data_IF_616897651166
#
_entry.id   IF_616897651166
#
_cell.length_a   1.000
_cell.length_b   1.000
_cell.length_c   1.000
_cell.angle_alpha   90.00
_cell.angle_beta   90.00
_cell.angle_gamma   90.00
#
_symmetry.space_group_name_H-M   'P 1'
#
loop_
_entity.id
_entity.type
_entity.pdbx_description
1 polymer ?
#
# COMPACT_ATOMS: atom_id res chain seq x y z
N UNK A 1 -57.71 -34.13 -20.91
CA UNK A 1 -55.83 -34.02 -20.81
C UNK A 1 -55.49 -32.53 -21.67
N UNK A 2 -56.46 -31.51 -21.07
CA UNK A 2 -55.85 -30.37 -22.08
C UNK A 2 -56.08 -28.69 -21.35
N UNK A 3 -56.52 -28.70 -20.11
CA UNK A 3 -57.28 -28.12 -19.22
C UNK A 3 -56.27 -27.43 -17.92
N UNK A 4 -55.43 -28.52 -17.61
CA UNK A 4 -54.07 -28.22 -16.81
C UNK A 4 -52.99 -27.94 -17.36
N UNK A 5 -52.34 -27.92 -18.55
CA UNK A 5 -50.92 -27.37 -19.08
C UNK A 5 -51.09 -26.07 -19.25
N UNK A 6 -52.58 -24.90 -19.50
CA UNK A 6 -52.60 -23.85 -19.37
C UNK A 6 -52.25 -22.94 -18.34
N UNK A 7 -52.41 -23.27 -17.55
CA UNK A 7 -52.60 -22.80 -15.98
C UNK A 7 -51.08 -22.74 -15.64
N UNK A 8 -50.26 -23.52 -15.84
CA UNK A 8 -48.97 -23.67 -15.10
C UNK A 8 -48.06 -22.73 -16.15
N UNK A 9 -48.46 -22.64 -17.39
CA UNK A 9 -47.86 -21.58 -18.37
C UNK A 9 -47.77 -20.22 -18.20
N UNK A 10 -49.47 -20.10 -17.56
CA UNK A 10 -49.57 -18.27 -17.61
C UNK A 10 -48.91 -17.79 -15.89
N UNK A 11 -48.64 -18.75 -14.91
CA UNK A 11 -47.87 -18.32 -13.81
C UNK A 11 -46.31 -18.72 -13.95
N UNK A 12 -46.13 -19.47 -15.06
CA UNK A 12 -44.45 -19.48 -15.40
C UNK A 12 -44.06 -18.10 -16.03
N UNK A 13 -44.92 -17.60 -16.58
CA UNK A 13 -44.90 -15.86 -18.03
C UNK A 13 -44.91 -14.85 -17.33
N UNK A 14 -45.94 -15.18 -16.05
CA UNK A 14 -46.09 -13.77 -15.26
C UNK A 14 -45.03 -13.81 -14.12
N UNK A 15 -44.48 -14.72 -13.72
CA UNK A 15 -42.99 -14.83 -13.05
C UNK A 15 -41.66 -14.47 -12.97
N UNK A 16 -42.04 -15.26 -14.84
CA UNK A 16 -40.71 -14.82 -15.82
C UNK A 16 -41.02 -12.88 -16.11
N UNK A 17 -41.80 -12.65 -16.73
CA UNK A 17 -42.18 -11.27 -16.86
C UNK A 17 -42.04 -10.17 -15.05
N UNK A 18 -42.62 -11.01 -14.17
CA UNK A 18 -42.17 -9.68 -13.11
C UNK A 18 -40.63 -10.31 -12.56
N UNK A 19 -40.12 -11.12 -12.67
CA UNK A 19 -38.75 -11.08 -12.50
C UNK A 19 -37.61 -10.81 -13.33
N UNK A 20 -38.15 -10.26 -14.91
CA UNK A 20 -37.61 -9.27 -15.86
C UNK A 20 -37.86 -8.39 -15.63
N UNK A 21 -38.73 -7.56 -15.11
CA UNK A 21 -39.02 -6.07 -14.98
C UNK A 21 -38.74 -5.89 -13.50
N UNK A 22 -37.79 -6.75 -12.92
CA UNK A 22 -37.03 -6.27 -11.64
C UNK A 22 -35.52 -6.49 -11.61
N UNK A 23 -35.13 -6.78 -13.12
CA UNK A 23 -33.76 -7.00 -13.37
C UNK A 23 -33.00 -5.71 -14.26
N UNK A 24 -34.10 -4.71 -14.35
CA UNK A 24 -33.44 -3.90 -15.26
C UNK A 24 -33.64 -2.46 -14.68
N UNK A 25 -33.96 -2.48 -13.35
CA UNK A 25 -33.39 -0.72 -13.16
C UNK A 25 -31.89 -1.16 -12.51
N UNK A 26 -31.23 -0.34 -13.17
CA UNK A 26 -29.60 -0.40 -12.93
C UNK A 26 -29.41 0.58 -12.05
N UNK A 27 -28.22 -0.23 -11.31
CA UNK A 27 -28.02 0.60 -9.71
C UNK A 27 -26.99 1.44 -9.93
N UNK A 28 -28.28 2.50 -10.47
CA UNK A 28 -27.32 4.09 -10.16
C UNK A 28 -26.71 4.68 -8.82
N UNK A 29 -25.86 4.39 -7.97
CA UNK A 29 -25.90 4.96 -6.71
C UNK A 29 -26.51 5.28 -6.19
N UNK A 30 -27.03 4.30 -4.82
CA UNK A 30 -28.19 4.21 -4.15
C UNK A 30 -28.32 5.65 -3.32
N UNK A 31 -26.64 6.56 -3.23
CA UNK A 31 -26.52 7.51 -2.48
C UNK A 31 -27.04 8.33 -2.85
N UNK A 32 -26.83 9.10 -4.52
CA UNK A 32 -26.68 10.19 -5.39
C UNK A 32 -28.87 10.22 -5.91
N UNK A 33 -29.19 8.38 -5.92
CA UNK A 33 -30.58 8.80 -6.21
C UNK A 33 -31.63 8.76 -4.76
N UNK A 34 -30.98 8.48 -4.06
CA UNK A 34 -31.91 9.31 -2.36
C UNK A 34 -31.34 10.26 -2.04
N UNK A 35 -30.46 10.71 -2.96
CA UNK A 35 -30.17 12.25 -1.94
C UNK A 35 -31.03 13.40 -3.02
N UNK A 36 -31.02 13.24 -4.77
CA UNK A 36 -32.06 13.81 -5.71
C UNK A 36 -33.77 13.58 -4.93
N UNK A 37 -33.64 12.37 -4.67
CA UNK A 37 -35.49 12.00 -3.88
C UNK A 37 -35.33 13.17 -3.06
N UNK A 38 -34.76 13.22 -1.87
CA UNK A 38 -34.63 13.67 -0.55
C UNK A 38 -35.24 15.51 -0.83
N UNK A 39 -34.22 16.41 -2.02
CA UNK A 39 -34.09 16.94 -2.34
C UNK A 39 -35.44 17.63 -2.73
N UNK A 40 -35.56 16.55 -3.78
CA UNK A 40 -37.41 17.08 -4.18
C UNK A 40 -38.46 16.55 -3.22
N UNK A 41 -38.34 16.21 -2.15
CA UNK A 41 -39.87 15.58 -1.43
C UNK A 41 -39.71 16.05 -0.07
N UNK A 42 -38.51 16.36 0.50
CA UNK A 42 -38.42 16.97 1.58
C UNK A 42 -37.57 18.04 2.17
N UNK A 43 -38.65 19.18 2.12
CA UNK A 43 -37.99 20.77 2.28
C UNK A 43 -37.17 20.94 3.44
N UNK A 44 -37.41 20.23 4.48
CA UNK A 44 -36.68 20.59 5.98
C UNK A 44 -35.05 19.75 5.65
N UNK A 45 -35.30 18.24 4.90
CA UNK A 45 -33.77 18.68 4.49
C UNK A 45 -32.82 18.80 2.82
N UNK A 46 -34.29 19.92 2.44
CA UNK A 46 -33.39 20.69 1.05
C UNK A 46 -32.61 21.55 1.59
N UNK A 47 -33.44 22.67 2.84
CA UNK A 47 -33.11 23.75 3.75
C UNK A 47 -31.65 23.38 4.35
N UNK A 48 -31.54 22.36 5.00
CA UNK A 48 -30.25 21.78 5.47
C UNK A 48 -29.13 21.38 4.68
N UNK A 49 -29.48 20.35 3.97
CA UNK A 49 -28.84 20.26 2.76
C UNK A 49 -27.94 21.63 2.19
N UNK A 50 -28.73 22.63 1.79
CA UNK A 50 -28.00 23.78 1.34
C UNK A 50 -27.26 24.84 2.40
N UNK A 51 -27.76 24.31 3.28
CA UNK A 51 -26.53 24.84 4.98
C UNK A 51 -25.10 24.14 4.66
N UNK A 52 -25.01 22.48 4.60
CA UNK A 52 -24.12 21.89 3.80
C UNK A 52 -23.59 22.29 3.06
N UNK A 53 -24.02 22.59 1.95
CA UNK A 53 -23.11 22.82 0.64
C UNK A 53 -22.07 23.98 0.93
N UNK A 54 -23.46 25.27 1.55
CA UNK A 54 -22.61 26.16 1.74
C UNK A 54 -21.61 26.66 2.89
N UNK A 55 -21.54 25.48 4.07
CA UNK A 55 -20.84 25.66 4.64
C UNK A 55 -18.87 24.94 3.76
N UNK A 56 -19.69 23.46 3.14
CA UNK A 56 -18.48 23.27 2.79
C UNK A 56 -17.47 23.91 1.88
N UNK A 57 -18.73 24.93 1.07
CA UNK A 57 -17.90 25.68 0.04
C UNK A 57 -16.80 26.75 1.02
N UNK A 58 -17.17 27.35 1.70
CA UNK A 58 -16.72 28.70 2.31
C UNK A 58 -15.26 28.01 3.37
N UNK A 59 -15.91 26.61 3.34
CA UNK A 59 -14.59 25.91 4.48
C UNK A 59 -13.26 25.61 3.17
N UNK A 60 -13.84 24.94 2.31
CA UNK A 60 -13.05 25.15 0.87
C UNK A 60 -12.24 26.13 0.81
N UNK A 61 -13.03 27.11 0.62
CA UNK A 61 -12.38 27.95 0.08
C UNK A 61 -10.99 28.33 1.08
N UNK A 62 -11.50 28.25 2.31
CA UNK A 62 -10.65 29.13 3.71
C UNK A 62 -9.53 27.47 3.25
N UNK A 63 -9.94 26.84 3.09
CA UNK A 63 -8.95 25.53 3.39
C UNK A 63 -7.77 25.43 2.20
N UNK A 64 -8.16 25.48 1.21
CA UNK A 64 -7.35 26.10 -0.46
C UNK A 64 -6.50 27.22 0.43
N UNK A 65 -6.79 28.54 0.47
CA UNK A 65 -6.07 29.39 0.80
C UNK A 65 -5.23 29.44 1.99
N UNK A 66 -5.30 28.92 2.98
CA UNK A 66 -4.47 28.78 3.74
C UNK A 66 -3.83 27.47 4.07
N UNK A 67 -4.16 26.45 3.36
CA UNK A 67 -3.32 25.06 3.25
C UNK A 67 -3.52 24.45 1.66
N UNK A 68 -3.03 25.34 0.68
CA UNK A 68 -2.73 24.32 -0.76
C UNK A 68 -2.01 23.16 -0.85
N UNK A 69 -2.48 22.47 -1.83
CA UNK A 69 -1.54 21.27 -1.70
C UNK A 69 -0.70 21.29 -3.40
N UNK A 70 -0.57 22.65 -3.89
CA UNK A 70 0.39 22.97 -4.96
C UNK A 70 1.89 22.34 -4.68
N UNK A 71 2.26 22.45 -3.38
CA UNK A 71 3.19 22.47 -2.75
C UNK A 71 3.46 21.10 -2.93
N UNK A 72 2.91 20.01 -3.13
CA UNK A 72 3.26 18.78 -2.83
C UNK A 72 3.84 18.00 -4.04
N UNK A 73 3.68 18.50 -5.37
CA UNK A 73 3.97 17.80 -6.53
C UNK A 73 5.61 18.60 -6.70
N UNK A 74 6.08 19.64 -6.36
CA UNK A 74 7.10 20.85 -6.47
C UNK A 74 8.01 19.81 -5.01
N UNK A 75 7.79 19.83 -4.02
CA UNK A 75 8.50 18.81 -2.86
C UNK A 75 8.75 18.08 -3.23
N UNK A 76 7.87 17.22 -3.61
CA UNK A 76 8.43 15.75 -4.41
C UNK A 76 9.18 15.34 -5.15
N UNK A 77 8.79 16.23 -6.20
CA UNK A 77 9.95 16.73 -7.35
C UNK A 77 11.68 17.06 -7.21
N UNK A 78 11.58 17.56 -6.07
CA UNK A 78 12.94 18.36 -5.48
C UNK A 78 13.68 17.01 -4.40
N UNK A 79 12.92 15.82 -4.00
CA UNK A 79 13.55 14.92 -3.35
C UNK A 79 14.55 14.31 -3.76
N UNK A 80 15.55 13.64 -3.25
CA UNK A 80 16.53 13.58 -3.48
C UNK A 80 16.85 11.97 -4.89
N UNK A 81 17.86 11.96 -5.11
CA UNK A 81 18.41 11.48 -6.35
C UNK A 81 17.25 10.13 -6.66
N UNK A 82 17.26 9.92 -7.90
CA UNK A 82 15.85 9.11 -8.49
C UNK A 82 16.54 7.22 -8.24
N UNK A 83 18.28 7.49 -9.12
CA UNK A 83 18.83 6.35 -9.09
C UNK A 83 19.68 6.48 -7.96
N UNK A 84 20.25 4.98 -7.27
CA UNK A 84 20.86 4.39 -6.06
C UNK A 84 21.29 3.48 -6.48
N UNK A 85 22.32 3.51 -5.48
CA UNK A 85 23.70 2.27 -5.82
C UNK A 85 23.19 1.08 -5.34
N UNK A 86 21.93 0.57 -4.60
CA UNK A 86 21.93 -0.87 -3.58
C UNK A 86 21.31 -1.32 -4.89
N UNK A 87 21.85 -2.78 -5.10
CA UNK A 87 21.40 -3.54 -6.07
C UNK A 87 19.83 -3.90 -6.12
N UNK A 88 19.10 -3.73 -6.90
CA UNK A 88 17.53 -3.92 -6.74
C UNK A 88 17.25 -5.91 -6.42
N UNK A 89 17.20 -5.94 -5.26
CA UNK A 89 16.56 -7.43 -5.11
C UNK A 89 15.18 -7.41 -5.70
N UNK A 90 15.32 -8.07 -5.96
CA UNK A 90 13.39 -8.45 -7.07
C UNK A 90 12.74 -8.65 -6.12
N UNK A 91 12.53 -8.26 -4.79
CA UNK A 91 11.37 -9.04 -3.99
C UNK A 91 10.76 -7.59 -3.44
N UNK A 92 9.42 -7.33 -2.72
CA UNK A 92 8.71 -6.80 -2.30
C UNK A 92 8.97 -5.99 -1.16
N UNK A 93 10.19 -6.31 -0.48
CA UNK A 93 10.90 -5.41 0.93
C UNK A 93 11.44 -4.30 0.57
N UNK A 94 12.38 -4.76 -1.25
CA UNK A 94 13.23 -3.42 -2.01
C UNK A 94 12.36 -2.90 -2.54
N UNK A 95 11.08 -3.13 -2.74
CA UNK A 95 10.24 -2.49 -4.08
C UNK A 95 10.21 -0.96 -3.43
N UNK A 96 10.83 -0.33 -4.79
CA UNK A 96 10.69 1.16 -4.75
C UNK A 96 9.14 2.01 -5.35
N UNK A 97 9.15 3.17 -5.54
CA UNK A 97 8.00 3.59 -6.26
C UNK A 97 8.27 3.84 -7.65
N UNK A 98 9.44 4.05 -8.25
CA UNK A 98 9.55 3.80 -9.66
C UNK A 98 9.81 2.50 -10.29
N UNK A 99 9.64 1.17 -9.16
CA UNK A 99 9.35 -0.17 -9.92
C UNK A 99 8.45 -0.29 -10.08
N UNK A 100 7.22 0.18 -9.51
CA UNK A 100 5.63 0.23 -10.39
C UNK A 100 5.23 0.44 -11.57
N UNK A 101 5.26 -0.89 -12.51
CA UNK A 101 4.70 -0.59 -13.81
C UNK A 101 2.84 -0.51 -13.61
N UNK A 102 2.05 -1.09 -13.15
CA UNK A 102 0.71 -0.98 -12.63
C UNK A 102 0.47 -0.53 -11.24
N UNK A 103 -0.67 0.06 -11.59
CA UNK A 103 -1.52 0.71 -10.37
C UNK A 103 -3.25 0.27 -10.47
N UNK A 104 -3.39 0.37 -9.49
CA UNK A 104 -4.71 0.14 -9.43
C UNK A 104 -5.57 0.02 -8.19
N UNK A 105 -6.58 0.64 -7.83
CA UNK A 105 -7.34 1.15 -6.32
C UNK A 105 -9.17 0.30 -6.66
N UNK A 106 -8.94 -0.12 -5.62
CA UNK A 106 -10.27 -0.51 -5.63
C UNK A 106 -11.36 -0.68 -4.34
N UNK A 107 -12.94 -0.25 -3.97
CA UNK A 107 -13.37 -0.30 -2.81
C UNK A 107 -13.97 1.44 -2.63
N UNK A 108 -15.35 2.05 -1.87
CA UNK A 108 -15.44 3.16 -2.44
C UNK A 108 -14.97 3.99 -1.52
N UNK A 109 -13.58 4.20 -0.87
CA UNK A 109 -12.33 5.29 -0.38
C UNK A 109 -12.18 6.18 -1.40
N UNK A 110 -12.09 4.63 -2.53
CA UNK A 110 -11.10 5.67 -3.77
C UNK A 110 -11.85 6.26 -4.77
N UNK A 111 -12.77 6.57 -4.76
CA UNK A 111 -13.78 7.70 -5.18
C UNK A 111 -14.06 8.80 -4.44
N UNK A 112 -14.13 9.85 -5.10
CA UNK A 112 -14.78 11.37 -4.43
C UNK A 112 -15.93 11.93 -5.60
N UNK A 113 -16.41 12.54 -4.64
CA UNK A 113 -17.93 13.60 -5.09
C UNK A 113 -17.09 14.85 -5.74
N UNK A 114 -17.64 15.25 -6.43
CA UNK A 114 -17.54 16.71 -7.52
C UNK A 114 -18.38 17.74 -6.70
N UNK A 115 -17.51 18.72 -6.37
CA UNK A 115 -17.43 19.97 -5.30
C UNK A 115 -18.13 21.27 -5.79
N UNK A 116 -18.77 21.33 -7.10
CA UNK A 116 -18.98 22.27 -8.14
C UNK A 116 -20.07 23.04 -7.27
N UNK A 117 -19.94 24.09 -6.68
CA UNK A 117 -20.75 25.28 -5.91
C UNK A 117 -22.09 25.12 -6.66
N UNK A 118 -21.88 25.89 -7.67
CA UNK A 118 -23.01 26.73 -8.55
C UNK A 118 -23.95 25.43 -9.01
N UNK A 119 -23.24 24.10 -9.12
CA UNK A 119 -23.87 22.81 -9.91
C UNK A 119 -25.01 22.63 -8.84
N UNK A 120 -24.13 22.29 -7.59
CA UNK A 120 -25.20 22.00 -6.50
C UNK A 120 -26.23 22.94 -5.90
N UNK A 121 -25.84 24.03 -5.67
CA UNK A 121 -26.70 25.32 -5.26
C UNK A 121 -28.20 25.08 -6.63
N UNK A 122 -27.92 25.07 -7.90
CA UNK A 122 -29.69 24.48 -8.40
C UNK A 122 -30.06 23.07 -8.35
N UNK A 123 -29.36 22.19 -7.85
CA UNK A 123 -29.73 20.90 -7.09
C UNK A 123 -29.34 19.71 -8.27
N UNK A 124 -28.25 20.34 -9.04
CA UNK A 124 -27.73 19.45 -10.01
C UNK A 124 -26.51 18.61 -9.43
N UNK A 125 -26.30 17.32 -9.16
CA UNK A 125 -25.76 16.46 -8.40
C UNK A 125 -24.92 15.35 -9.52
N UNK A 126 -23.76 16.06 -9.39
CA UNK A 126 -22.48 14.89 -10.45
C UNK A 126 -22.38 13.59 -9.51
N UNK A 127 -22.19 12.40 -10.31
CA UNK A 127 -22.25 10.75 -9.91
C UNK A 127 -20.60 10.85 -8.85
N UNK A 128 -20.42 10.42 -7.46
CA UNK A 128 -19.62 9.86 -6.61
C UNK A 128 -18.88 8.93 -6.82
N UNK A 129 -18.95 8.80 -8.09
CA UNK A 129 -17.79 7.32 -8.63
C UNK A 129 -16.43 7.83 -9.66
N UNK A 130 -16.17 9.48 -9.36
CA UNK A 130 -15.13 9.86 -9.83
C UNK A 130 -13.83 8.78 -9.30
N UNK A 131 -12.97 8.63 -10.18
CA UNK A 131 -11.48 8.22 -9.95
C UNK A 131 -10.61 9.12 -9.44
N UNK A 132 -9.71 8.77 -8.32
CA UNK A 132 -8.45 9.70 -8.35
C UNK A 132 -7.50 9.05 -9.74
N UNK A 133 -7.66 9.07 -10.21
CA UNK A 133 -7.09 9.02 -11.45
C UNK A 133 -7.16 10.40 -12.68
N UNK A 134 -8.70 11.02 -11.94
CA UNK A 134 -8.91 11.92 -13.26
C UNK A 134 -8.79 13.24 -12.07
N UNK A 135 -8.16 13.06 -10.79
CA UNK A 135 -7.88 13.99 -9.87
C UNK A 135 -7.22 15.37 -10.60
N UNK A 136 -7.62 16.65 -10.44
CA UNK A 136 -6.42 17.50 -10.36
C UNK A 136 -5.72 17.58 -9.72
N UNK A 137 -6.02 17.67 -8.19
CA UNK A 137 -5.29 17.58 -7.07
C UNK A 137 -4.25 16.41 -6.83
N UNK A 138 -2.85 16.35 -5.97
CA UNK A 138 -2.03 15.36 -6.00
C UNK A 138 -2.86 13.90 -5.19
N UNK A 139 -2.18 13.06 -5.82
CA UNK A 139 -3.29 12.01 -5.60
C UNK A 139 -1.74 10.96 -5.74
N UNK A 140 -2.16 9.35 -4.98
CA UNK A 140 -1.02 8.37 -4.86
C UNK A 140 -0.68 8.06 -6.60
N UNK A 141 -1.07 7.52 -7.25
CA UNK A 141 -0.67 7.68 -8.58
C UNK A 141 -0.05 8.37 -9.43
N UNK A 142 -0.29 10.24 -9.38
CA UNK A 142 0.10 11.51 -9.85
C UNK A 142 1.88 11.38 -9.16
N UNK A 143 1.30 11.26 -7.62
CA UNK A 143 3.05 11.04 -6.79
C UNK A 143 4.12 10.10 -7.40
N UNK A 144 3.28 8.33 -7.12
CA UNK A 144 4.03 7.73 -8.08
C UNK A 144 4.63 8.37 -9.31
N UNK A 145 4.21 8.83 -10.36
CA UNK A 145 4.52 9.10 -11.65
C UNK A 145 5.61 9.88 -11.92
N UNK A 146 5.70 11.04 -10.32
CA UNK A 146 6.85 11.99 -10.34
C UNK A 146 7.62 11.41 -10.17
N UNK A 147 7.81 10.22 -9.24
CA UNK A 147 8.85 9.36 -8.79
C UNK A 147 9.35 8.41 -9.66
N UNK A 148 8.90 8.06 -10.63
CA UNK A 148 9.34 7.67 -11.80
C UNK A 148 8.65 6.14 -12.04
N UNK A 149 7.39 5.83 -11.81
CA UNK A 149 6.98 4.78 -11.72
C UNK A 149 6.47 4.47 -13.17
N UNK A 150 6.25 3.38 -14.23
CA UNK A 150 6.58 2.93 -15.58
C UNK A 150 7.43 3.21 -15.66
N UNK A 151 9.11 3.36 -15.32
CA UNK A 151 10.11 3.32 -16.04
C UNK A 151 10.68 3.84 -17.21
N UNK A 152 10.02 5.14 -17.09
CA UNK A 152 10.51 5.83 -18.48
C UNK A 152 8.81 5.88 -19.59
N UNK A 153 7.69 5.04 -19.28
CA UNK A 153 6.52 4.46 -19.83
C UNK A 153 5.95 5.41 -19.04
N UNK A 154 4.14 5.52 -19.30
CA UNK A 154 3.24 5.95 -18.56
C UNK A 154 2.78 4.77 -17.81
N UNK A 155 2.36 4.59 -16.34
CA UNK A 155 2.02 4.38 -15.36
C UNK A 155 0.81 3.41 -16.22
N UNK A 156 0.49 2.37 -15.96
CA UNK A 156 -0.80 1.43 -16.24
C UNK A 156 -1.89 1.97 -15.61
N UNK A 157 -2.51 2.69 -15.17
CA UNK A 157 -3.57 2.84 -14.37
C UNK A 157 -4.77 1.97 -14.66
N UNK A 158 -5.29 0.85 -13.82
CA UNK A 158 -6.47 -0.08 -13.89
C UNK A 158 -7.47 0.14 -12.85
N UNK A 159 -8.35 0.27 -13.67
CA UNK A 159 -9.54 0.46 -13.09
C UNK A 159 -10.49 -0.97 -13.14
N UNK A 160 -11.65 -0.72 -11.80
CA UNK A 160 -12.76 -2.20 -11.95
C UNK A 160 -13.31 -1.45 -13.00
N UNK A 161 -14.37 -2.37 -13.45
CA UNK A 161 -15.99 -1.37 -13.76
C UNK A 161 -16.82 -0.98 -13.70
N UNK A 162 -16.83 -1.49 -12.02
CA UNK A 162 -17.94 -1.01 -11.36
C UNK A 162 -17.29 -1.32 -10.00
N UNK A 163 -17.92 -0.35 -9.24
CA UNK A 163 -17.57 0.05 -7.70
C UNK A 163 -18.56 -0.06 -6.66
N UNK A 164 -19.53 -0.48 -6.89
CA UNK A 164 -20.94 -1.16 -6.64
C UNK A 164 -21.45 -2.63 -5.95
N UNK A 165 -20.24 -3.36 -7.31
CA UNK A 165 -19.50 -4.74 -7.09
C UNK A 165 -19.02 -4.94 -5.99
N UNK A 166 -19.17 -6.19 -4.94
CA UNK A 166 -18.28 -6.45 -3.88
C UNK A 166 -16.76 -6.04 -4.49
N UNK A 167 -15.88 -6.18 -3.32
CA UNK A 167 -14.09 -6.11 -3.55
C UNK A 167 -13.66 -7.00 -3.65
N UNK A 168 -14.35 -8.53 -4.00
CA UNK A 168 -13.57 -9.49 -4.51
C UNK A 168 -13.83 -9.81 -6.03
N UNK A 169 -14.85 -8.91 -6.34
CA UNK A 169 -15.44 -9.08 -8.09
C UNK A 169 -14.51 -7.82 -8.38
N UNK A 170 -14.42 -6.59 -7.76
CA UNK A 170 -13.49 -5.65 -7.93
C UNK A 170 -12.45 -6.02 -8.88
N UNK A 171 -11.71 -6.97 -7.64
CA UNK A 171 -10.53 -7.05 -7.52
C UNK A 171 -10.44 -8.41 -8.86
N UNK A 172 -11.56 -9.04 -8.87
CA UNK A 172 -11.53 -10.24 -10.21
C UNK A 172 -11.06 -9.55 -11.70
N UNK A 173 -11.69 -8.08 -11.29
CA UNK A 173 -12.12 -7.25 -12.99
C UNK A 173 -10.34 -7.03 -13.01
N UNK A 174 -9.91 -6.17 -12.04
CA UNK A 174 -8.66 -5.67 -12.01
C UNK A 174 -7.60 -6.58 -12.45
N UNK A 175 -7.45 -8.13 -11.71
CA UNK A 175 -6.58 -9.02 -11.61
C UNK A 175 -7.12 -9.40 -13.41
N UNK A 176 -7.68 -9.72 -14.15
CA UNK A 176 -8.08 -10.63 -15.64
C UNK A 176 -7.68 -8.97 -16.05
N UNK A 177 -8.05 -7.67 -16.21
CA UNK A 177 -7.88 -6.75 -16.66
C UNK A 177 -5.86 -6.75 -16.98
N UNK A 178 -5.33 -6.55 -15.88
CA UNK A 178 -4.07 -6.82 -15.49
C UNK A 178 -2.97 -7.87 -16.23
N UNK A 179 -3.83 -9.10 -16.58
CA UNK A 179 -3.41 -10.47 -17.29
C UNK A 179 -3.50 -10.38 -18.74
N UNK A 180 -4.28 -9.39 -19.36
CA UNK A 180 -4.74 -8.98 -20.75
C UNK A 180 -3.25 -8.56 -21.31
N UNK A 181 -2.59 -7.81 -20.47
CA UNK A 181 -1.24 -6.91 -20.75
C UNK A 181 -0.27 -8.09 -21.04
N UNK A 182 0.18 -8.24 -22.05
CA UNK A 182 2.01 -8.80 -22.25
C UNK A 182 2.74 -8.89 -20.87
N UNK A 183 3.66 -10.11 -20.44
CA UNK A 183 4.73 -9.87 -19.71
C UNK A 183 4.73 -9.48 -18.57
N UNK A 184 2.86 -8.94 -18.07
CA UNK A 184 2.59 -8.23 -16.64
C UNK A 184 3.08 -9.16 -15.62
N UNK A 185 3.37 -10.20 -15.54
CA UNK A 185 3.92 -10.86 -14.84
C UNK A 185 5.59 -10.49 -14.15
N UNK A 186 6.35 -9.99 -15.01
CA UNK A 186 7.60 -9.26 -14.81
C UNK A 186 7.77 -8.09 -14.35
N UNK A 187 6.52 -7.52 -14.18
CA UNK A 187 6.79 -6.14 -13.11
C UNK A 187 5.82 -5.92 -12.06
N UNK A 188 6.11 -4.95 -11.59
CA UNK A 188 5.74 -4.80 -9.91
C UNK A 188 4.15 -4.39 -10.26
N UNK A 189 3.19 -4.73 -9.40
CA UNK A 189 1.51 -3.83 -9.23
C UNK A 189 2.13 -3.40 -8.27
N UNK A 190 0.88 -2.39 -8.10
CA UNK A 190 0.75 -1.65 -6.75
C UNK A 190 -1.23 -1.86 -6.57
N UNK A 191 -1.74 -2.65 -5.81
CA UNK A 191 -2.92 -2.45 -5.67
C UNK A 191 -3.27 -2.12 -4.26
N UNK A 192 -4.37 -1.02 -4.56
CA UNK A 192 -4.72 -0.42 -2.76
C UNK A 192 -6.06 -0.37 -2.69
N UNK A 193 -6.17 -1.07 -1.61
CA UNK A 193 -7.53 -1.46 -0.89
C UNK A 193 -8.21 -0.16 -0.30
N UNK A 194 -9.01 0.55 -0.60
CA UNK A 194 -9.63 1.69 -0.08
C UNK A 194 -11.10 1.51 0.20
N UNK A 195 -11.24 0.22 0.99
CA UNK A 195 -12.72 -0.10 1.56
C UNK A 195 -13.12 0.62 2.33
N UNK A 196 -14.53 0.70 2.53
CA UNK A 196 -15.48 1.45 3.62
C UNK A 196 -16.18 0.53 4.33
N UNK A 197 -16.86 0.68 5.61
CA UNK A 197 -17.85 0.10 6.01
C UNK A 197 -19.02 -0.68 5.47
N UNK A 198 -19.01 0.86 3.81
CA UNK A 198 -20.12 0.10 3.49
C UNK A 198 -19.99 -1.03 2.08
N UNK A 199 -18.59 -1.26 2.18
CA UNK A 199 -18.17 -2.56 1.39
C UNK A 199 -18.43 -4.02 2.01
N UNK A 200 -18.62 -3.96 2.66
CA UNK A 200 -19.22 -4.96 3.74
C UNK A 200 -20.67 -5.08 3.44
N UNK A 201 -21.64 -6.14 3.53
CA UNK A 201 -22.96 -6.63 3.94
C UNK A 201 -23.46 -6.11 4.99
N UNK A 202 -22.91 -5.22 5.90
CA UNK A 202 -23.79 -4.70 7.10
C UNK A 202 -24.14 -6.27 7.91
N UNK A 203 -23.62 -7.83 8.13
CA UNK A 203 -23.65 -8.54 8.87
C UNK A 203 -22.76 -9.35 9.09
N UNK A 204 -22.80 -10.12 10.42
CA UNK A 204 -21.89 -10.57 10.95
C UNK A 204 -20.63 -11.50 10.08
N UNK A 205 -21.08 -12.11 9.46
CA UNK A 205 -20.25 -12.26 8.34
C UNK A 205 -19.79 -11.94 6.59
N UNK A 206 -20.10 -10.77 6.75
CA UNK A 206 -20.20 -10.08 5.37
C UNK A 206 -19.84 -8.67 6.13
N UNK A 207 -18.71 -8.16 7.02
CA UNK A 207 -18.11 -7.33 7.55
C UNK A 207 -17.01 -7.20 6.69
N UNK A 208 -16.67 -5.28 6.19
CA UNK A 208 -15.59 -4.87 5.59
C UNK A 208 -13.83 -5.54 5.35
N UNK A 209 -13.50 -6.06 6.69
CA UNK A 209 -12.59 -6.74 7.03
C UNK A 209 -12.93 -8.20 6.33
N UNK A 210 -14.10 -9.03 6.23
CA UNK A 210 -13.71 -10.13 5.89
C UNK A 210 -14.13 -9.74 3.84
N UNK A 211 -14.60 -8.82 3.12
CA UNK A 211 -14.63 -8.72 2.17
C UNK A 211 -13.08 -8.14 1.66
N UNK A 212 -12.44 -7.34 2.12
CA UNK A 212 -11.14 -7.08 1.77
C UNK A 212 -10.10 -7.82 1.83
N UNK A 213 -10.36 -9.56 2.66
CA UNK A 213 -9.50 -10.41 3.21
C UNK A 213 -9.89 -11.30 1.03
N UNK A 214 -11.20 -11.24 1.13
CA UNK A 214 -12.03 -12.28 0.38
C UNK A 214 -10.97 -11.32 -1.13
N UNK A 215 -10.86 -9.89 -1.50
CA UNK A 215 -10.41 -9.69 -2.44
C UNK A 215 -8.93 -9.85 -2.51
N UNK A 216 -7.73 -9.58 -1.52
CA UNK A 216 -6.50 -10.28 -1.12
C UNK A 216 -6.21 -11.31 -1.84
N UNK A 217 -7.58 -12.47 -1.22
CA UNK A 217 -7.48 -13.88 -1.89
C UNK A 217 -7.69 -14.03 -3.39
N UNK A 218 -8.82 -13.15 -3.86
CA UNK A 218 -8.76 -12.85 -5.85
C UNK A 218 -7.66 -12.85 -5.99
N UNK A 219 -7.28 -11.39 -5.77
CA UNK A 219 -5.63 -10.97 -6.49
C UNK A 219 -4.76 -12.12 -6.03
N UNK A 220 -4.81 -12.80 -4.80
CA UNK A 220 -3.17 -13.85 -5.01
C UNK A 220 -3.99 -14.87 -6.14
N UNK A 221 -4.48 -14.79 -6.17
CA UNK A 221 -5.62 -15.96 -7.51
C UNK A 221 -4.83 -15.35 -8.71
N UNK A 222 -4.92 -14.19 -8.71
CA UNK A 222 -4.96 -13.93 -10.23
C UNK A 222 -3.70 -13.39 -10.47
N UNK A 223 -2.72 -12.85 -9.70
CA UNK A 223 -1.72 -11.79 -9.98
C UNK A 223 -0.51 -12.27 -8.69
N UNK A 224 -0.34 -13.23 -8.73
CA UNK A 224 0.61 -13.81 -7.62
C UNK A 224 2.31 -13.08 -8.09
N UNK A 225 2.64 -13.24 -8.61
CA UNK A 225 4.07 -12.47 -9.18
C UNK A 225 4.13 -10.79 -9.04
N UNK A 226 4.96 -10.30 -8.09
CA UNK A 226 5.18 -9.25 -8.18
C UNK A 226 4.16 -8.47 -7.87
N UNK A 227 3.34 -8.43 -6.83
CA UNK A 227 2.32 -7.64 -6.55
C UNK A 227 2.42 -7.32 -5.27
N UNK A 228 2.29 -5.66 -4.85
CA UNK A 228 2.09 -5.23 -3.60
C UNK A 228 0.65 -4.86 -3.38
N UNK A 229 0.27 -5.08 -2.55
CA UNK A 229 -1.45 -4.53 -1.82
C UNK A 229 -1.01 -3.85 -0.48
N UNK A 230 -1.78 -2.56 -0.95
CA UNK A 230 -1.82 -1.95 0.54
C UNK A 230 -3.49 -1.54 0.75
N UNK A 231 -3.61 -2.37 2.34
CA UNK A 231 -4.78 -1.88 2.72
C UNK A 231 -4.76 -1.47 3.39
N UNK A 232 -6.03 -0.05 3.49
CA UNK A 232 -6.32 0.56 4.32
C UNK A 232 -7.15 0.20 5.49
N UNK A 233 -6.69 -0.26 6.58
CA UNK A 233 -7.68 -0.86 7.40
C UNK A 233 -8.83 0.91 8.41
N UNK A 234 -10.33 0.23 8.05
CA UNK A 234 -10.88 1.31 7.91
C UNK A 234 -12.33 0.77 9.25
N UNK A 235 -11.49 0.17 10.20
CA UNK A 235 -12.15 0.13 11.18
C UNK A 235 -12.82 1.42 12.09
N UNK A 236 -12.36 2.47 12.07
CA UNK A 236 -12.84 3.52 12.84
C UNK A 236 -14.06 4.25 11.98
N UNK A 237 -14.85 4.47 12.78
CA UNK A 237 -15.98 5.83 11.89
C UNK A 237 -15.87 7.27 12.59
N UNK A 238 -15.08 7.65 13.01
CA UNK A 238 -14.92 9.49 13.82
C UNK A 238 -15.09 10.09 12.30
N UNK A 239 -14.69 9.93 11.38
CA UNK A 239 -14.86 10.87 10.39
C UNK A 239 -16.23 11.09 10.55
N UNK A 240 -17.61 10.31 9.87
CA UNK A 240 -18.71 10.07 9.85
C UNK A 240 -19.71 10.66 10.67
N UNK A 241 -19.21 10.00 12.25
CA UNK A 241 -19.60 10.66 13.37
C UNK A 241 -19.44 11.96 13.79
N UNK A 242 -18.39 12.56 13.50
CA UNK A 242 -18.05 14.04 13.63
C UNK A 242 -19.06 14.76 12.58
N UNK A 243 -19.14 14.74 11.05
CA UNK A 243 -19.91 14.98 10.12
C UNK A 243 -21.34 14.42 10.48
N UNK A 244 -21.75 13.64 10.70
CA UNK A 244 -23.55 13.33 11.42
C UNK A 244 -23.61 14.33 12.82
N UNK A 245 -22.56 14.73 13.66
CA UNK A 245 -22.56 15.36 15.08
C UNK A 245 -22.71 17.22 14.05
N UNK A 246 -22.08 17.62 13.62
CA UNK A 246 -22.11 18.73 12.61
C UNK A 246 -23.55 19.16 12.07
N UNK A 247 -23.61 18.36 11.07
CA UNK A 247 -24.50 18.96 9.89
C UNK A 247 -25.64 17.81 9.96
N UNK A 248 -27.13 18.59 10.46
CA UNK A 248 -28.28 17.63 10.38
C UNK A 248 -28.33 16.60 9.17
N UNK A 249 -27.62 17.64 7.50
CA UNK A 249 -28.30 16.85 6.88
C UNK A 249 -27.09 15.67 6.24
N UNK A 250 -25.79 16.20 6.81
CA UNK A 250 -25.03 14.58 6.79
C UNK A 250 -25.63 13.42 7.88
N UNK A 251 -26.37 13.85 9.10
CA UNK A 251 -26.84 13.09 9.91
C UNK A 251 -28.15 12.01 9.26
N UNK A 252 -28.95 12.85 8.06
CA UNK A 252 -29.95 12.06 7.58
C UNK A 252 -29.47 11.39 6.65
N UNK A 253 -28.27 11.81 6.15
CA UNK A 253 -27.78 11.20 4.99
C UNK A 253 -26.91 9.36 5.33
N UNK A 254 -26.37 9.85 6.33
CA UNK A 254 -25.86 8.75 6.91
C UNK A 254 -26.31 7.79 7.85
N UNK A 255 -27.64 7.79 8.09
CA UNK A 255 -28.58 6.96 8.62
C UNK A 255 -28.19 5.61 8.58
N UNK A 256 -28.53 5.17 7.03
CA UNK A 256 -27.83 3.75 6.81
C UNK A 256 -26.08 3.26 7.40
N UNK A 257 -25.39 4.49 7.51
CA UNK A 257 -24.12 4.03 8.06
C UNK A 257 -24.03 3.49 9.16
N UNK A 258 -25.01 3.77 10.07
CA UNK A 258 -25.03 3.31 11.30
C UNK A 258 -25.25 1.45 11.63
N UNK A 259 -26.12 1.04 10.21
CA UNK A 259 -25.92 -0.73 10.55
C UNK A 259 -24.57 -1.11 9.99
N UNK A 260 -23.82 -0.55 8.97
CA UNK A 260 -22.70 -1.19 8.74
C UNK A 260 -21.74 -0.75 10.11
N UNK A 261 -21.61 0.27 10.19
CA UNK A 261 -21.19 0.45 11.44
C UNK A 261 -21.18 -0.42 12.64
N UNK A 262 -22.40 -1.33 12.65
CA UNK A 262 -22.76 -2.22 14.25
C UNK A 262 -22.22 -3.29 14.13
N UNK A 263 -21.72 -3.77 12.16
CA UNK A 263 -20.89 -5.15 12.11
C UNK A 263 -19.38 -4.57 11.29
N UNK A 264 -18.74 -3.46 11.79
CA UNK A 264 -17.74 -3.41 11.83
C UNK A 264 -16.56 -3.73 13.19
N UNK A 265 -16.32 -4.59 13.21
CA UNK A 265 -15.64 -5.00 14.48
C UNK A 265 -14.49 -4.81 15.03
N UNK A 266 -13.52 -4.01 15.20
CA UNK A 266 -12.49 -3.78 15.79
C UNK A 266 -11.44 -5.82 15.70
N UNK A 267 -12.29 -6.52 16.47
CA UNK A 267 -11.64 -7.83 16.74
C UNK A 267 -11.41 -8.82 15.00
N UNK A 268 -12.50 -8.37 14.51
CA UNK A 268 -12.26 -9.34 13.19
C UNK A 268 -11.06 -8.40 11.99
N UNK A 269 -11.09 -7.15 12.40
CA UNK A 269 -9.82 -6.64 11.36
C UNK A 269 -8.53 -7.18 12.28
N UNK A 270 -8.46 -7.39 13.65
CA UNK A 270 -7.26 -7.85 14.12
C UNK A 270 -7.12 -9.47 13.52
N UNK A 271 -7.76 -9.90 13.75
CA UNK A 271 -8.06 -11.49 13.11
C UNK A 271 -7.40 -11.34 11.49
N UNK A 272 -8.11 -10.22 10.64
CA UNK A 272 -7.66 -10.65 9.10
C UNK A 272 -5.80 -9.64 9.38
N UNK A 273 -5.62 -9.60 9.99
CA UNK A 273 -4.22 -8.84 10.04
C UNK A 273 -3.34 -9.77 10.63
N UNK A 274 -3.68 -10.60 11.09
CA UNK A 274 -3.38 -11.82 11.84
C UNK A 274 -3.01 -12.56 10.86
N UNK A 275 -4.30 -12.78 9.69
CA UNK A 275 -4.40 -14.03 8.92
C UNK A 275 -3.41 -12.98 7.42
N UNK A 276 -3.19 -11.67 7.38
CA UNK A 276 -2.51 -11.28 6.07
C UNK A 276 -0.98 -11.13 6.65
N UNK A 277 -0.44 -10.94 8.11
CA UNK A 277 1.13 -11.48 8.80
C UNK A 277 1.41 -13.18 8.10
N UNK A 278 0.34 -13.72 8.21
CA UNK A 278 0.86 -14.85 8.52
C UNK A 278 1.34 -15.68 7.18
N UNK A 279 -0.01 -15.04 5.81
CA UNK A 279 -0.30 -16.13 4.91
C UNK A 279 0.17 -15.20 3.39
N UNK A 280 0.45 -13.49 3.48
CA UNK A 280 0.43 -12.85 2.60
C UNK A 280 1.26 -11.90 2.47
N UNK A 281 2.18 -11.92 3.40
CA UNK A 281 3.43 -11.13 3.53
C UNK A 281 4.84 -11.65 2.93
N UNK A 282 4.70 -12.21 1.75
CA UNK A 282 5.81 -13.16 0.78
C UNK A 282 6.71 -12.22 -0.18
N UNK A 283 7.59 -11.97 -0.48
CA UNK A 283 8.58 -11.86 -1.55
C UNK A 283 8.07 -11.27 -2.89
N UNK A 284 7.09 -11.90 -3.49
CA UNK A 284 6.39 -11.77 -4.80
C UNK A 284 4.95 -11.41 -4.43
N UNK A 285 4.29 -12.12 -3.52
CA UNK A 285 3.36 -11.12 -3.33
C UNK A 285 3.06 -10.75 -1.70
N UNK A 286 3.11 -9.18 -1.63
CA UNK A 286 3.43 -8.71 -0.27
C UNK A 286 1.53 -8.24 0.01
N UNK A 287 1.11 -8.12 1.27
CA UNK A 287 0.20 -7.07 1.34
C UNK A 287 0.24 -6.33 2.93
N UNK A 288 0.37 -5.01 2.60
CA UNK A 288 0.73 -4.48 3.74
C UNK A 288 -0.62 -3.41 4.40
N UNK A 289 -0.88 -3.96 5.47
CA UNK A 289 -1.74 -3.02 6.29
C UNK A 289 -1.22 -1.53 7.03
N UNK A 290 -1.76 -0.61 6.34
CA UNK A 290 -2.24 0.79 7.04
C UNK A 290 -3.32 0.98 8.14
N UNK A 291 -2.61 1.36 9.41
CA UNK A 291 -3.73 1.42 10.62
C UNK A 291 -4.61 3.00 10.50
N UNK A 292 -4.26 3.90 9.39
CA UNK A 292 -4.31 5.09 9.24
C UNK A 292 -5.97 5.31 9.86
N UNK A 293 -6.96 4.78 8.84
CA UNK A 293 -8.50 5.35 9.93
C UNK A 293 -8.87 3.62 10.68
N UNK A 294 -7.97 3.60 11.68
CA UNK A 294 -8.34 2.77 12.69
C UNK A 294 -9.42 3.56 13.92
N UNK A 295 -8.80 5.27 14.19
CA UNK A 295 -9.18 5.90 14.63
C UNK A 295 -9.68 7.35 14.24
N UNK A 296 -10.12 7.69 13.18
CA UNK A 296 -9.82 8.47 11.66
C UNK A 296 -10.79 9.86 12.90
N UNK A 297 -10.61 10.73 12.61
CA UNK A 297 -11.53 12.21 12.63
C UNK A 297 -11.48 13.12 12.19
N UNK A 298 -12.48 14.25 11.70
CA UNK A 298 -12.73 15.21 11.47
C UNK A 298 -11.45 16.22 12.18
N UNK A 299 -10.86 17.70 10.74
CA UNK A 299 -10.33 18.73 11.78
C UNK A 299 -11.41 19.37 12.73
N UNK A 300 -10.78 19.99 13.62
CA UNK A 300 -11.43 20.80 14.58
C UNK A 300 -11.10 22.44 13.62
N UNK A 301 -12.43 23.31 13.02
CA UNK A 301 -12.14 24.98 12.94
C UNK A 301 -12.66 25.28 14.36
N UNK A 302 -12.57 26.69 14.20
CA UNK A 302 -13.32 27.60 14.97
C UNK A 302 -14.82 27.30 15.42
N UNK A 303 -15.46 27.16 14.50
CA UNK A 303 -16.86 26.91 14.32
C UNK A 303 -17.44 25.40 14.18
N UNK A 304 -16.55 24.84 14.41
CA UNK A 304 -16.54 23.28 14.56
C UNK A 304 -15.68 22.06 13.93
N UNK A 305 -16.05 21.36 12.79
CA UNK A 305 -15.31 20.70 11.73
C UNK A 305 -15.57 20.77 10.41
N UNK A 306 -13.83 20.52 9.88
CA UNK A 306 -14.02 20.69 8.64
C UNK A 306 -15.04 19.62 7.70
N UNK A 307 -15.84 19.97 7.27
CA UNK A 307 -16.53 19.02 5.95
C UNK A 307 -16.40 19.26 4.82
N UNK A 308 -15.37 20.47 4.44
CA UNK A 308 -14.95 20.74 3.11
C UNK A 308 -14.10 19.43 2.75
N UNK A 309 -13.25 17.96 3.29
CA UNK A 309 -13.06 16.87 3.23
C UNK A 309 -14.24 15.93 2.42
N UNK A 310 -15.58 16.15 2.88
CA UNK A 310 -16.37 15.04 2.53
C UNK A 310 -17.16 15.72 1.32
N UNK A 311 -17.80 14.85 0.36
CA UNK A 311 -18.66 15.11 -0.60
C UNK A 311 -20.28 15.42 -0.16
N UNK A 312 -20.82 16.00 -0.86
CA UNK A 312 -22.22 16.76 -0.75
C UNK A 312 -22.97 15.62 -0.47
N UNK A 313 -22.60 14.25 -0.01
CA UNK A 313 -23.21 12.76 0.56
C UNK A 313 -23.13 12.51 1.81
N UNK A 314 -21.89 13.75 1.96
CA UNK A 314 -21.16 13.13 3.73
C UNK A 314 -20.91 11.39 3.85
N UNK A 315 -20.21 10.88 2.68
CA UNK A 315 -20.37 9.51 2.17
C UNK A 315 -19.09 9.53 1.54
N UNK A 316 -18.82 9.72 0.97
CA UNK A 316 -17.65 9.95 -0.29
C UNK A 316 -16.80 11.24 0.70
N UNK A 317 -15.24 10.86 0.09
CA UNK A 317 -14.68 11.99 -0.13
C UNK A 317 -14.57 13.26 -0.77
N UNK A 318 -14.49 14.48 -0.81
CA UNK A 318 -14.10 15.36 -2.19
C UNK A 318 -13.26 15.12 -2.55
N UNK A 319 -13.31 15.77 -3.86
CA UNK A 319 -11.53 15.46 -4.29
C UNK A 319 -10.41 16.33 -3.59
N UNK A 320 -10.73 16.89 -2.59
CA UNK A 320 -9.77 17.49 -1.36
C UNK A 320 -9.47 16.64 -0.76
N UNK A 321 -10.56 15.76 -0.08
CA UNK A 321 -10.51 15.03 1.11
C UNK A 321 -9.57 13.50 0.83
N UNK A 322 -9.93 12.81 -0.61
CA UNK A 322 -9.15 12.08 -1.17
C UNK A 322 -7.89 12.53 -1.46
N UNK A 323 -7.35 13.34 -2.29
CA UNK A 323 -6.44 14.25 -2.38
C UNK A 323 -5.37 13.76 -0.57
N UNK A 324 -5.97 14.17 0.24
CA UNK A 324 -5.32 14.67 1.88
C UNK A 324 -4.79 13.12 2.11
N UNK A 325 -5.82 11.95 1.93
CA UNK A 325 -5.75 10.68 2.66
C UNK A 325 -4.87 9.82 1.91
N UNK A 326 -4.45 10.45 0.27
CA UNK A 326 -3.59 9.81 -0.60
C UNK A 326 -1.98 10.17 -0.17
N UNK A 327 -2.16 11.25 0.08
CA UNK A 327 -0.84 12.03 0.84
C UNK A 327 -0.39 11.47 2.26
N UNK A 328 -1.40 10.90 2.96
CA UNK A 328 -1.32 10.21 4.48
C UNK A 328 -0.71 8.81 4.41
N UNK A 329 -1.40 8.12 3.02
CA UNK A 329 -0.92 7.18 2.53
C UNK A 329 0.45 6.57 2.00
N UNK A 330 0.83 7.82 1.34
CA UNK A 330 2.12 7.76 0.48
C UNK A 330 3.08 8.21 1.85
N UNK A 331 3.11 8.86 3.02
CA UNK A 331 3.72 9.19 4.00
C UNK A 331 3.62 7.48 5.24
N UNK A 332 2.70 7.27 5.08
CA UNK A 332 2.76 5.80 6.16
C UNK A 332 3.44 4.51 5.00
N UNK A 333 3.34 4.72 3.93
CA UNK A 333 4.39 4.07 2.89
C UNK A 333 6.30 4.19 3.03
N UNK A 334 6.50 5.25 3.76
CA UNK A 334 7.69 5.49 3.86
C UNK A 334 8.18 5.55 5.54
N UNK A 335 6.70 5.61 6.36
CA UNK A 335 7.23 5.57 7.56
C UNK A 335 7.34 4.13 8.24
N UNK A 336 8.70 3.77 9.11
CA UNK A 336 8.57 2.37 9.85
C UNK A 336 7.16 1.95 10.35
N UNK A 337 7.11 0.99 10.15
CA UNK A 337 5.62 0.26 10.62
C UNK A 337 5.03 0.67 11.99
N UNK A 338 6.18 0.54 13.09
CA UNK A 338 5.80 0.85 14.38
C UNK A 338 5.69 2.63 14.88
N UNK A 339 5.92 3.34 13.87
CA UNK A 339 5.83 4.72 13.76
C UNK A 339 4.09 4.93 13.12
N UNK A 340 3.96 4.19 12.17
CA UNK A 340 2.85 4.86 11.13
C UNK A 340 1.41 4.64 12.48
N UNK A 341 1.07 6.19 12.07
CA UNK A 341 -0.28 7.17 12.67
C UNK A 341 -1.45 6.00 12.49
N UNK A 342 -2.16 5.66 13.11
CA UNK A 342 -3.43 5.31 13.39
C UNK A 342 -4.49 5.89 13.72
N UNK A 343 -4.34 7.64 14.09
CA UNK A 343 -5.41 8.72 13.84
C UNK A 343 -5.13 9.29 13.09
N UNK A 344 -5.84 9.02 11.50
CA UNK A 344 -5.85 10.08 10.66
C UNK A 344 -6.88 11.54 10.70
N UNK A 345 -6.15 12.17 10.49
CA UNK A 345 -7.04 13.45 10.33
C UNK A 345 -6.63 14.41 9.00
N UNK A 346 -7.67 14.24 8.46
CA UNK A 346 -7.49 14.97 6.80
C UNK A 346 -6.53 16.45 6.85
N UNK A 347 -5.50 16.67 7.19
CA UNK A 347 -4.74 17.82 7.53
C UNK A 347 -3.63 18.03 6.06
N UNK A 348 -3.71 18.82 5.48
CA UNK A 348 -2.12 19.24 4.38
C UNK A 348 -1.02 18.99 5.17
N UNK A 349 -0.55 17.48 4.77
CA UNK A 349 0.88 17.47 5.76
C UNK A 349 1.75 17.16 4.44
N UNK A 350 2.94 17.43 5.48
CA UNK A 350 4.70 17.38 4.28
C UNK A 350 4.62 15.89 3.49
N UNK A 351 4.92 15.92 2.25
CA UNK A 351 5.23 14.55 2.30
C UNK A 351 6.90 14.11 1.96
N UNK A 352 6.77 13.02 2.31
CA UNK A 352 8.16 12.37 2.88
C UNK A 352 8.80 12.15 1.45
N UNK A 353 9.88 12.61 1.47
CA UNK A 353 10.65 11.67 0.73
C UNK A 353 11.31 10.71 1.01
N UNK A 354 11.48 9.52 -0.21
CA UNK A 354 12.04 8.07 -0.53
C UNK A 354 13.37 9.09 0.67
N UNK A 355 13.49 7.91 1.21
CA UNK A 355 15.05 7.87 2.17
C UNK A 355 15.92 7.13 0.89
N UNK A 356 17.55 7.97 0.73
CA UNK A 356 18.38 7.70 -0.03
C UNK A 356 19.03 6.23 0.24
N UNK A 357 19.09 6.20 1.12
CA UNK A 357 19.72 5.42 1.65
C UNK A 357 18.69 3.63 1.92
N UNK A 358 17.21 4.06 1.63
CA UNK A 358 16.48 3.40 1.56
C UNK A 358 15.51 3.50 1.11
N UNK A 359 15.10 3.58 -0.60
CA UNK A 359 13.97 4.66 -1.10
C UNK A 359 13.50 3.41 -1.20
N UNK A 360 12.88 2.61 -0.55
CA UNK A 360 12.00 1.27 -0.56
C UNK A 360 10.18 1.35 0.39
N UNK A 361 9.66 1.43 -0.22
CA UNK A 361 8.20 1.51 0.56
C UNK A 361 8.71 0.03 1.83
N UNK A 362 8.28 0.88 2.96
CA UNK A 362 8.23 0.51 4.56
C UNK A 362 7.25 -1.15 4.47
N UNK A 363 8.07 -2.48 4.90
CA UNK A 363 7.37 -3.37 5.31
C UNK A 363 7.95 -3.72 6.74
N UNK A 364 7.17 -4.61 7.18
CA UNK A 364 7.93 -5.55 8.67
C UNK A 364 9.21 -5.67 8.25
N UNK A 365 9.78 -6.37 7.15
CA UNK A 365 11.28 -7.03 7.08
C UNK A 365 11.56 -5.89 6.76
N UNK A 366 12.03 -4.53 6.45
CA UNK A 366 12.81 -3.94 6.13
C UNK A 366 12.91 -2.27 6.98
N UNK A 367 11.77 -1.72 8.00
CA UNK A 367 11.35 -1.23 8.71
C UNK A 367 12.76 -0.72 9.80
N UNK A 368 13.49 -1.92 10.14
CA UNK A 368 14.19 -1.98 11.42
C UNK A 368 15.25 -1.94 10.84
N UNK A 369 15.68 -2.17 9.33
CA UNK A 369 17.32 -1.94 8.76
C UNK A 369 17.17 -0.19 8.27
N UNK A 370 15.87 0.01 7.83
CA UNK A 370 15.87 1.23 7.15
C UNK A 370 15.94 2.79 8.23
N UNK A 371 17.00 2.77 9.23
CA UNK A 371 17.06 3.33 9.96
C UNK A 371 17.80 4.31 9.80
N UNK A 372 16.37 5.24 9.30
CA UNK A 372 17.35 7.22 8.95
C UNK A 372 17.20 7.99 9.92
N UNK A 373 18.04 8.26 10.53
CA UNK A 373 18.04 9.21 11.54
C UNK A 373 18.08 10.50 11.03
N UNK A 374 18.04 11.13 9.80
CA UNK A 374 17.85 12.71 9.15
C UNK A 374 19.30 13.23 9.38
N UNK A 375 20.60 13.03 9.69
CA UNK A 375 21.48 12.94 8.96
C UNK A 375 21.61 11.89 7.97
N UNK A 376 22.40 12.43 6.77
CA UNK A 376 23.42 11.98 5.83
C UNK A 376 24.74 12.05 6.95
N UNK A 377 24.80 10.58 7.63
CA UNK A 377 26.33 10.28 7.71
C UNK A 377 27.17 10.70 6.45
N UNK A 378 27.80 11.64 6.77
CA UNK A 378 28.84 12.08 5.55
C UNK A 378 29.35 10.65 5.44
N UNK A 379 29.68 10.45 4.47
CA UNK A 379 31.09 9.79 3.64
C UNK A 379 31.96 9.20 4.14
N UNK A 380 32.24 10.15 5.50
CA UNK A 380 33.34 9.62 5.83
C UNK A 380 33.85 8.58 6.83
N UNK A 381 32.68 7.48 6.95
CA UNK A 381 32.77 6.15 7.90
C UNK A 381 33.20 4.98 7.45
N UNK A 382 32.97 4.98 5.60
CA UNK A 382 33.63 3.64 5.41
C UNK A 382 35.06 3.45 4.86
N UNK A 383 35.92 4.75 4.60
CA UNK A 383 37.00 4.47 4.28
C UNK A 383 37.94 3.93 5.33
N UNK A 384 37.61 4.76 6.86
CA UNK A 384 37.97 4.22 8.09
C UNK A 384 38.09 2.84 8.44
N UNK A 385 36.89 2.12 8.03
CA UNK A 385 37.01 0.17 8.11
C UNK A 385 37.76 -0.19 7.51
N UNK A 386 38.14 0.57 5.98
CA UNK A 386 38.66 -0.13 5.11
C UNK A 386 39.97 -0.19 5.31
N UNK A 387 40.78 0.93 5.47
CA UNK A 387 41.73 1.37 6.11
C UNK A 387 42.12 0.73 7.64
N UNK A 388 41.24 0.34 7.85
CA UNK A 388 41.71 -0.46 9.13
C UNK A 388 41.70 -1.80 8.84
N UNK A 389 41.38 -2.36 7.91
CA UNK A 389 40.80 -3.77 7.29
C UNK A 389 42.30 -3.76 6.24
N UNK A 390 42.64 -2.65 5.83
CA UNK A 390 43.96 -2.80 4.98
C UNK A 390 45.16 -3.05 5.69
N UNK A 391 45.14 -2.19 7.09
CA UNK A 391 45.91 -2.23 8.08
C UNK A 391 46.35 -3.64 8.89
N UNK A 392 45.05 -4.03 9.21
CA UNK A 392 45.20 -5.36 9.95
C UNK A 392 45.75 -6.62 8.97
N UNK A 393 45.24 -6.34 7.84
CA UNK A 393 46.15 -7.58 7.02
C UNK A 393 47.42 -7.67 6.03
N UNK A 394 47.90 -6.51 5.85
CA UNK A 394 49.33 -5.58 5.91
C UNK A 394 50.26 -5.80 7.16
N UNK A 395 49.47 -5.89 8.47
CA UNK A 395 50.19 -6.50 9.78
C UNK A 395 50.71 -8.25 9.98
N UNK A 396 49.25 -9.11 9.45
CA UNK A 396 49.08 -10.34 9.26
C UNK A 396 49.73 -10.77 8.49
N UNK A 397 50.86 -10.12 7.02
CA UNK A 397 51.54 -10.57 6.21
C UNK A 397 53.10 -10.39 6.52
N UNK A 398 52.86 -8.98 7.53
CA UNK A 398 54.18 -9.16 7.80
C UNK A 398 54.78 -9.93 8.95
N UNK A 399 53.72 -10.18 9.55
CA UNK A 399 54.04 -11.47 10.45
C UNK A 399 54.26 -12.65 10.39
N UNK A 400 53.14 -13.06 8.85
CA UNK A 400 53.74 -14.44 8.14
C UNK A 400 54.95 -14.17 7.83
N UNK A 401 55.61 -13.38 6.96
CA UNK A 401 56.86 -13.31 6.48
C UNK A 401 58.14 -13.16 7.37
N UNK A 402 57.68 -12.66 8.97
CA UNK A 402 58.68 -12.88 10.22
C UNK A 402 58.74 -14.37 10.46
N UNK A 403 57.45 -15.07 10.43
CA UNK A 403 57.53 -16.39 10.95
C UNK A 403 58.21 -17.17 9.76
N UNK A 404 57.70 -17.17 8.77
CA UNK A 404 58.56 -17.72 7.66
C UNK A 404 60.28 -18.23 7.37
N UNK A 405 60.29 -16.26 7.88
CA UNK A 405 62.45 -16.18 7.68
C UNK A 405 62.87 -16.62 9.02
N UNK A 406 62.20 -16.90 9.99
CA UNK A 406 62.76 -17.29 11.59
C UNK A 406 62.34 -18.99 11.31
N UNK A 407 61.46 -19.66 10.49
CA UNK A 407 61.43 -20.95 9.84
C UNK A 407 62.73 -21.22 9.27
N UNK A 408 63.07 -20.08 8.04
CA UNK A 408 64.26 -20.76 7.08
C UNK A 408 65.39 -20.87 8.12
N UNK A 409 65.50 -19.69 8.28
CA UNK A 409 66.78 -19.54 9.33
C UNK A 409 67.12 -20.15 10.56
N UNK A 410 66.07 -20.84 11.14
CA UNK A 410 66.14 -22.24 12.14
C UNK A 410 66.45 -23.66 11.48
N UNK A 411 65.95 -23.34 10.11
CA UNK A 411 65.85 -25.08 9.32
C UNK A 411 67.51 -24.59 8.96
N UNK A 412 67.90 -23.77 8.52
CA UNK A 412 69.28 -23.50 8.08
C UNK A 412 70.51 -23.50 9.25
N UNK A 413 70.32 -22.97 10.49
CA UNK A 413 71.19 -23.49 11.54
C UNK A 413 70.84 -25.25 11.74
N UNK A 414 69.74 -25.70 11.58
CA UNK A 414 69.35 -27.09 11.70
C UNK A 414 70.54 -28.21 10.62
N UNK A 415 70.31 -27.80 9.42
CA UNK A 415 70.72 -27.97 8.21
C UNK A 415 72.51 -27.77 8.47
N UNK A 416 73.32 -26.94 9.02
CA UNK A 416 74.75 -26.62 9.59
C UNK A 416 75.09 -27.69 10.53
N UNK A 417 74.39 -27.85 11.35
CA UNK A 417 74.66 -29.09 12.67
C UNK A 417 74.63 -30.47 12.54
N UNK A 418 74.18 -30.36 10.81
CA UNK A 418 74.08 -32.07 10.85
C UNK A 418 75.00 -32.76 9.72
N UNK A 419 76.15 -33.10 10.29
CA UNK A 419 77.14 -33.87 9.63
C UNK A 419 76.52 -34.70 8.74
N UNK A 420 76.95 -34.60 7.49
CA UNK A 420 76.34 -36.07 6.26
C UNK A 420 77.28 -36.76 6.35
N UNK A 421 76.48 -37.97 6.86
CA UNK A 421 77.24 -39.09 7.17
C UNK A 421 76.97 -39.72 5.47
N UNK A 422 78.40 -39.85 5.17
CA UNK A 422 78.72 -40.39 3.96
C UNK A 422 78.30 -41.79 3.76
N UNK A 423 77.78 -41.98 2.72
CA UNK A 423 77.26 -43.17 1.95
C UNK A 423 77.87 -44.45 1.84
N UNK A 424 77.77 -45.31 3.01
CA UNK A 424 78.30 -46.16 2.71
C UNK A 424 78.73 -46.86 4.16
N UNK A 425 78.17 -46.10 5.81
CA UNK A 425 78.66 -46.09 6.90
C UNK A 425 77.69 -47.41 7.78
N UNK A 426 76.73 -48.08 6.78
CA UNK A 426 75.79 -49.01 7.16
C UNK A 426 75.72 -50.23 6.57
N UNK A 427 77.00 -51.05 6.27
CA UNK A 427 77.11 -52.15 5.42
C UNK A 427 77.95 -53.03 6.19
N UNK A 428 78.14 -53.02 7.65
CA UNK A 428 79.15 -53.98 8.56
C UNK A 428 78.15 -54.70 9.23
N UNK A 429 76.70 -55.21 9.05
CA UNK A 429 76.13 -56.37 9.37
C UNK A 429 75.72 -57.41 8.86
N UNK A 430 76.34 -57.70 7.33
CA UNK A 430 76.35 -59.13 6.73
C UNK A 430 76.96 -60.08 6.89
N UNK A 431 76.51 -60.75 7.90
CA UNK A 431 77.07 -62.09 8.38
C UNK A 431 77.41 -63.09 7.28
N UNK A 432 78.43 -63.34 6.67
CA UNK A 432 78.33 -64.23 5.61
C UNK A 432 79.03 -65.78 6.53
N UNK A 433 78.06 -66.82 6.05
CA UNK A 433 78.38 -68.14 6.68
C UNK A 433 78.91 -68.86 5.74
N UNK A 434 80.10 -69.64 6.22
CA UNK A 434 80.36 -70.99 5.53
C UNK A 434 81.59 -70.55 4.46
N UNK A 435 83.06 -71.26 4.61
CA UNK A 435 83.27 -72.66 4.71
C UNK A 435 84.26 -72.90 5.12
N UNK A 436 85.15 -74.17 5.41
CA UNK A 436 86.25 -74.77 5.63
C UNK A 436 87.01 -74.81 4.95
N UNK A 437 88.56 -74.86 5.08
CA UNK A 437 89.47 -75.65 4.18
C UNK A 437 90.76 -76.44 4.69
N UNK A 438 90.67 -77.16 5.29
CA UNK A 438 92.42 -77.91 5.38
C UNK A 438 93.18 -77.64 7.07
#
# INVERSE_FOLDING_TARGET
>A
MSRLSSIKVVLLLTSVVVVSLAQNVYEHDDFLTRTEQKLTTDRDFYDQWMELITLQHSQLEEQQLDYPLDYVMRDLGTCGPKKMAVPAVDDAHHMRASSVRFYAELGQLSSYCPSNYTLLQKGILGTCNLRSSTMSLPSLPSMLELRGAGGGEKLEKIESNQLDESLADQARDIGESMRKVPGYEKHWKMVVILATIQDGKASETGQTAVEVLAAVEELGKLIPEKTFVVVLRSSGSGIWRDASHQSLACKSQLSQWKVHNKFNYNSVWDQVEIIVEKNYRKPQFHVEVLPLLKDPALNSLPDGVDLSVLGYDCAHFSERGLSLLHLAIWNALFTRNAARESQYRPNAVQVLCPDPSCPFFRTPSNSDMCVWTGSMADDEFYWVDYLIFVAVWVLLMILLVIIFYCICVTRRVAAEKTPTKAFGASFSSIKFIDEDVV
#
